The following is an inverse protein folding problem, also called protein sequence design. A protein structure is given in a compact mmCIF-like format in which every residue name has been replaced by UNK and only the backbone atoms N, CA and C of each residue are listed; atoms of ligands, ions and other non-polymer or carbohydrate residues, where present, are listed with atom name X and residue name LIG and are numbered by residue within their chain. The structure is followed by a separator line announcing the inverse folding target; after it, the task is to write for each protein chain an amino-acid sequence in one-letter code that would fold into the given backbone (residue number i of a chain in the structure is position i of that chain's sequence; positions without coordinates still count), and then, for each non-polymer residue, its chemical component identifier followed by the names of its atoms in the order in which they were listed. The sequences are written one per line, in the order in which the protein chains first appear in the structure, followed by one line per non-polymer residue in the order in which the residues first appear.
data_IF_847626246320
#
_entry.id   IF_847626246320
#
_cell.length_a   1.000
_cell.length_b   1.000
_cell.length_c   1.000
_cell.angle_alpha   90.00
_cell.angle_beta   90.00
_cell.angle_gamma   90.00
#
_symmetry.space_group_name_H-M   'P 1'
#
loop_
_entity.id
_entity.type
_entity.pdbx_description
1 polymer ?
#
# COMPACT_ATOMS: atom_id res chain seq x y z
N UNK A 1 1.00 -7.73 -2.13
CA UNK A 1 0.74 -8.41 -1.15
C UNK A 1 1.68 -9.02 -0.23
N UNK A 2 2.77 -9.75 -0.61
CA UNK A 2 3.83 -10.34 -0.09
C UNK A 2 4.55 -9.29 0.86
N UNK A 3 5.02 -8.52 0.25
CA UNK A 3 5.61 -7.39 0.90
C UNK A 3 4.45 -6.73 2.46
N UNK A 4 3.76 -6.17 2.31
CA UNK A 4 2.86 -5.79 3.62
C UNK A 4 2.65 -7.31 4.59
N UNK A 5 2.20 -8.86 3.92
CA UNK A 5 2.25 -10.08 4.87
C UNK A 5 3.73 -9.92 5.73
N UNK A 6 4.67 -10.16 5.11
CA UNK A 6 6.42 -9.80 5.63
C UNK A 6 5.72 -8.76 6.88
N UNK A 7 5.59 -7.39 6.48
CA UNK A 7 5.81 -6.88 7.41
C UNK A 7 5.06 -7.14 8.77
N UNK A 8 3.61 -7.81 8.77
CA UNK A 8 2.64 -7.61 9.43
C UNK A 8 3.16 -8.82 9.96
N UNK A 9 3.66 -10.16 9.89
CA UNK A 9 4.01 -11.13 10.26
C UNK A 9 5.72 -11.27 11.45
N UNK A 10 6.37 -9.97 10.58
CA UNK A 10 7.55 -9.75 11.33
C UNK A 10 7.12 -8.68 12.08
N UNK A 11 5.94 -8.74 12.55
CA UNK A 11 5.18 -7.30 13.93
C UNK A 11 6.13 -6.42 13.91
N UNK A 12 6.26 -5.45 12.41
CA UNK A 12 7.01 -4.38 12.44
C UNK A 12 5.83 -3.40 11.89
N UNK A 13 4.61 -3.83 11.81
CA UNK A 13 3.64 -2.56 11.49
C UNK A 13 2.30 -3.30 11.96
N UNK A 14 0.95 -2.66 12.03
CA UNK A 14 -0.38 -2.81 12.39
C UNK A 14 -0.60 -2.25 10.88
N UNK A 15 -1.38 -2.98 10.16
CA UNK A 15 -1.94 -2.34 8.86
C UNK A 15 -3.38 -2.13 8.82
N UNK A 16 -3.76 -0.97 8.78
CA UNK A 16 -5.13 -0.39 8.74
C UNK A 16 -5.98 -0.72 7.76
N UNK A 17 -5.12 -0.67 6.49
CA UNK A 17 -6.15 -0.39 5.15
C UNK A 17 -5.21 0.22 4.44
N UNK A 18 -5.91 -0.58 2.87
CA UNK A 18 -4.91 -0.60 1.61
C UNK A 18 -5.44 -0.36 0.38
N UNK A 19 -5.44 -0.27 -0.32
CA UNK A 19 -6.11 0.40 -1.58
C UNK A 19 -4.86 -0.08 -2.98
N UNK A 20 -5.03 -0.79 -3.84
CA UNK A 20 -3.82 -1.24 -5.00
C UNK A 20 -4.33 -1.23 -6.36
N UNK A 21 -4.49 0.42 -6.74
CA UNK A 21 -5.17 1.36 -7.87
C UNK A 21 -4.13 0.72 -9.11
N UNK A 22 -4.55 0.61 -10.18
CA UNK A 22 -3.54 0.33 -11.97
C UNK A 22 -2.33 0.91 -11.45
N UNK A 23 -2.06 2.71 -11.30
CA UNK A 23 -1.36 3.70 -11.27
C UNK A 23 -0.90 3.48 -9.87
N UNK A 24 -1.24 3.40 -8.83
CA UNK A 24 -1.04 3.98 -7.60
C UNK A 24 -1.33 3.15 -6.48
N UNK A 25 -0.93 3.61 -5.32
CA UNK A 25 -1.32 2.67 -3.96
C UNK A 25 -1.74 3.86 -2.75
N UNK A 26 -2.55 3.39 -2.09
CA UNK A 26 -2.70 3.97 -0.70
C UNK A 26 -2.82 3.02 0.61
N UNK A 27 -1.83 3.33 1.57
CA UNK A 27 -1.69 2.13 2.33
C UNK A 27 -1.88 3.13 4.39
N UNK A 28 -2.79 2.71 4.92
CA UNK A 28 -2.50 3.02 6.24
C UNK A 28 -2.13 1.92 7.35
N UNK A 29 -0.98 2.20 7.85
CA UNK A 29 -0.16 1.44 8.75
C UNK A 29 0.68 2.17 9.76
N UNK A 30 0.76 1.44 10.86
CA UNK A 30 1.40 2.41 11.98
C UNK A 30 2.40 1.45 12.49
N UNK A 31 3.29 1.79 12.79
CA UNK A 31 4.55 1.23 13.20
C UNK A 31 4.35 0.14 14.62
N UNK A 32 4.39 -0.76 14.72
CA UNK A 32 4.21 -1.44 16.06
C UNK A 32 5.06 -1.39 17.13
N UNK A 33 6.34 -1.05 16.88
CA UNK A 33 7.21 0.00 18.10
C UNK A 33 8.33 1.24 17.66
N UNK A 34 8.06 1.95 18.31
CA UNK A 34 8.91 2.92 18.21
C UNK A 34 10.47 2.84 17.46
N UNK A 35 11.35 1.97 18.17
CA UNK A 35 12.24 1.43 18.09
C UNK A 35 12.54 0.77 16.41
N UNK A 36 11.41 0.79 16.08
CA UNK A 36 11.59 -0.03 14.12
C UNK A 36 11.75 1.15 14.10
N UNK A 37 12.94 0.54 12.58
CA UNK A 37 14.05 1.58 11.96
C UNK A 37 12.27 2.40 10.91
N UNK A 38 12.84 3.66 11.11
CA UNK A 38 12.26 4.73 10.27
C UNK A 38 12.37 4.16 8.47
N UNK A 39 13.55 3.39 8.54
CA UNK A 39 13.29 2.87 7.11
C UNK A 39 12.13 1.85 6.34
N UNK A 40 11.26 1.47 7.14
CA UNK A 40 10.48 0.58 7.34
C UNK A 40 9.45 1.03 5.41
N UNK A 41 9.19 2.02 5.15
CA UNK A 41 8.44 2.66 4.03
C UNK A 41 9.46 2.25 3.11
N UNK A 42 10.52 3.10 3.17
CA UNK A 42 11.76 2.39 2.21
C UNK A 42 12.47 1.05 2.19
N UNK A 43 12.25 0.13 2.99
CA UNK A 43 12.31 -1.63 2.57
C UNK A 43 10.95 -2.26 1.49
N UNK A 44 9.81 -1.54 1.72
CA UNK A 44 8.59 -2.21 1.07
C UNK A 44 8.45 -1.49 -0.32
N UNK A 45 8.96 0.15 -0.55
CA UNK A 45 8.82 0.26 -1.70
C UNK A 45 10.23 -0.22 -2.59
N UNK A 46 11.36 -0.78 -1.91
CA UNK A 46 12.23 -1.13 -2.21
C UNK A 46 12.16 -2.64 -2.90
N UNK A 47 11.26 -3.51 -2.00
CA UNK A 47 10.79 -4.84 -2.22
C UNK A 47 9.77 -5.10 -3.66
N UNK A 48 9.57 -4.45 -3.64
CA UNK A 48 8.05 -4.04 -4.60
C UNK A 48 8.76 -3.74 -5.47
N UNK A 49 9.50 -2.97 -5.61
CA UNK A 49 10.00 -1.87 -7.00
C UNK A 49 10.94 -3.23 -7.94
N UNK A 50 11.70 -4.23 -6.85
CA UNK A 50 12.44 -5.33 -7.49
C UNK A 50 11.13 -6.37 -8.25
N UNK A 51 10.30 -6.68 -7.55
CA UNK A 51 9.19 -7.88 -8.13
C UNK A 51 8.59 -7.03 -8.94
N UNK A 52 8.57 -6.01 -9.29
CA UNK A 52 7.80 -5.41 -10.29
C UNK A 52 8.84 -5.75 -11.30
N UNK A 53 10.34 -5.41 -11.21
CA UNK A 53 10.72 -5.29 -12.49
C UNK A 53 10.83 -6.78 -12.83
N UNK A 54 11.63 -7.57 -12.08
CA UNK A 54 11.61 -9.17 -12.24
C UNK A 54 10.02 -9.54 -13.02
N UNK A 55 9.14 -9.19 -12.63
CA UNK A 55 7.46 -9.56 -13.34
C UNK A 55 7.21 -8.92 -14.65
N UNK A 56 8.59 -7.56 -14.73
CA UNK A 56 8.21 -6.93 -15.83
C UNK A 56 9.25 -7.94 -16.95
N UNK A 57 10.25 -7.94 -16.19
CA UNK A 57 11.41 -8.69 -17.14
C UNK A 57 10.89 -9.78 -17.57
N UNK A 58 9.91 -10.79 -17.36
CA UNK A 58 9.85 -12.00 -17.51
C UNK A 58 8.72 -12.03 -18.27
N UNK A 59 7.71 -11.38 -17.89
CA UNK A 59 6.54 -11.34 -18.76
C UNK A 59 6.22 -10.30 -19.74
N UNK A 60 6.50 -9.07 -20.14
CA UNK A 60 6.67 -7.53 -20.43
C UNK A 60 7.93 -6.86 -20.43
N UNK A 61 8.46 -7.58 -20.96
CA UNK A 61 9.95 -6.73 -21.38
C UNK A 61 9.95 -5.48 -21.99
N UNK A 62 9.09 -5.45 -23.29
CA UNK A 62 9.07 -4.03 -23.71
C UNK A 62 8.38 -2.90 -22.85
N UNK A 63 7.55 -2.97 -22.06
CA UNK A 63 7.03 -2.16 -20.79
C UNK A 63 8.01 -1.94 -19.67
N UNK A 64 8.79 -3.41 -19.23
CA UNK A 64 10.09 -2.20 -18.83
C UNK A 64 11.35 -0.88 -19.11
N UNK A 65 11.29 -0.94 -20.45
CA UNK A 65 11.68 0.23 -20.73
C UNK A 65 11.04 1.81 -20.58
N UNK A 66 9.68 1.21 -20.22
CA UNK A 66 8.83 3.23 -19.97
C UNK A 66 9.22 3.46 -18.11
N UNK A 67 10.02 2.42 -17.82
CA UNK A 67 10.37 2.99 -16.38
C UNK A 67 11.53 2.75 -16.50
N UNK A 68 12.81 3.04 -17.14
CA UNK A 68 14.05 3.71 -17.12
C UNK A 68 14.20 4.85 -17.43
N UNK A 69 15.24 5.20 -15.77
CA UNK A 69 15.06 5.77 -14.70
C UNK A 69 16.46 6.78 -15.48
N UNK A 70 16.23 8.19 -15.48
CA UNK A 70 16.79 8.82 -16.11
C UNK A 70 18.02 9.46 -15.21
N UNK A 71 18.20 9.00 -14.17
CA UNK A 71 19.23 9.31 -12.54
C UNK A 71 20.06 8.25 -13.18
N UNK A 72 21.78 8.36 -12.99
CA UNK A 72 22.63 7.05 -12.46
C UNK A 72 22.52 6.71 -11.48
N UNK A 73 21.89 6.69 -10.26
CA UNK A 73 22.00 5.93 -8.86
C UNK A 73 20.96 4.64 -9.20
N UNK A 74 20.33 3.89 -10.39
CA UNK A 74 19.67 2.79 -10.52
C UNK A 74 19.01 3.22 -12.57
N UNK A 75 18.82 2.00 -12.63
CA UNK A 75 18.15 1.75 -14.09
C UNK A 75 17.04 1.74 -14.31
N UNK A 76 15.88 1.61 -13.50
CA UNK A 76 14.88 1.44 -13.59
C UNK A 76 14.21 2.16 -12.15
N UNK A 77 12.71 2.85 -12.63
CA UNK A 77 12.23 3.72 -11.52
C UNK A 77 10.34 3.86 -11.42
N UNK A 78 10.31 2.95 -10.50
CA UNK A 78 9.05 2.38 -10.48
C UNK A 78 8.24 3.22 -9.88
N UNK A 79 8.47 3.69 -8.25
CA UNK A 79 7.63 4.28 -7.29
C UNK A 79 8.30 5.75 -7.64
N UNK A 80 7.17 6.82 -7.03
CA UNK A 80 7.76 8.68 -6.77
C UNK A 80 8.53 8.66 -5.87
N UNK A 81 9.79 9.39 -6.10
CA UNK A 81 10.85 9.77 -5.31
C UNK A 81 10.33 9.92 -3.64
N UNK A 82 9.42 10.54 -3.69
CA UNK A 82 9.14 11.52 -2.76
C UNK A 82 7.05 10.92 -2.21
N UNK A 83 7.36 9.97 -1.87
CA UNK A 83 5.98 9.39 -1.93
C UNK A 83 5.20 10.07 -0.38
N UNK A 84 3.66 10.25 -1.02
CA UNK A 84 3.23 11.58 -0.11
C UNK A 84 3.49 10.76 1.15
N UNK A 85 3.61 11.32 2.19
CA UNK A 85 2.94 10.63 3.74
C UNK A 85 2.24 11.73 4.43
N UNK A 86 1.20 11.24 5.12
CA UNK A 86 0.65 12.18 6.18
C UNK A 86 0.56 11.06 7.46
N UNK A 87 0.82 11.82 9.03
CA UNK A 87 0.96 11.63 9.78
C UNK A 87 -0.83 11.61 9.97
N UNK A 88 -1.13 10.51 11.05
CA UNK A 88 -2.22 10.64 11.63
C UNK A 88 -2.26 10.70 13.04
N UNK A 89 -3.53 11.95 13.95
CA UNK A 89 -3.01 12.30 14.93
C UNK A 89 -4.18 11.66 15.90
N UNK A 90 -5.04 11.45 15.18
CA UNK A 90 -6.45 10.33 15.96
C UNK A 90 -7.28 10.04 15.57
N UNK A 91 -7.86 9.03 15.71
CA UNK A 91 -9.03 8.47 15.49
C UNK A 91 -10.09 8.46 14.30
N UNK A 92 -10.45 9.76 14.16
CA UNK A 92 -11.21 10.47 13.78
C UNK A 92 -10.32 10.55 12.50
N UNK A 93 -9.34 11.23 12.09
CA UNK A 93 -8.83 11.22 10.55
C UNK A 93 -8.15 9.81 10.60
N UNK A 94 -7.82 8.70 10.84
CA UNK A 94 -7.40 7.80 10.63
C UNK A 94 -8.87 7.43 9.83
N UNK A 95 -9.75 7.49 10.46
CA UNK A 95 -11.56 6.79 9.78
C UNK A 95 -11.75 7.75 8.40
N UNK A 96 -11.99 8.90 8.50
CA UNK A 96 -11.71 9.59 7.06
C UNK A 96 -10.81 9.48 6.19
N UNK A 97 -9.60 9.23 6.77
CA UNK A 97 -8.54 8.57 5.60
C UNK A 97 -8.48 7.25 5.00
N UNK A 98 -9.36 6.33 5.57
CA UNK A 98 -9.64 5.03 5.37
C UNK A 98 -10.72 5.27 4.46
N UNK A 99 -11.88 5.75 4.69
CA UNK A 99 -13.40 6.10 3.55
C UNK A 99 -12.82 6.96 2.85
N UNK A 100 -11.69 7.97 2.59
CA UNK A 100 -11.29 8.77 1.36
C UNK A 100 -10.34 7.17 0.75
N UNK A 101 -9.57 6.62 0.80
CA UNK A 101 -9.21 6.02 0.11
C UNK A 101 -9.91 4.39 -0.52
N UNK A 102 -10.61 4.42 0.40
CA UNK A 102 -11.23 2.83 -0.14
C UNK A 102 -12.79 3.90 -1.45
N UNK A 103 -12.98 5.12 -1.43
CA UNK A 103 -13.78 5.47 -2.35
C UNK A 103 -13.26 6.12 -3.21
N UNK A 104 -11.72 5.90 -3.40
CA UNK A 104 -10.62 6.15 -4.72
C UNK A 104 -10.75 5.25 -5.66
N UNK A 105 -11.25 3.94 -6.07
CA UNK A 105 -11.25 2.90 -6.75
C UNK A 105 -13.07 3.11 -7.36
N UNK A 106 -14.03 3.60 -6.57
CA UNK A 106 -15.44 4.25 -7.01
C UNK A 106 -15.41 5.31 -7.59
N UNK A 107 -14.72 6.95 -7.49
CA UNK A 107 -13.97 7.57 -7.86
C UNK A 107 -13.91 7.41 -9.29
N UNK A 108 -12.49 6.49 -9.70
CA UNK A 108 -12.11 6.02 -10.82
C UNK A 108 -12.81 5.18 -11.96
N UNK A 109 -13.89 4.79 -11.73
CA UNK A 109 -14.60 4.09 -12.59
C UNK A 109 -14.66 2.77 -12.20
N UNK A 110 -13.64 2.26 -10.98
CA UNK A 110 -13.45 0.56 -11.10
C UNK A 110 -14.59 -0.38 -10.98
N UNK A 111 -15.13 0.45 -9.68
CA UNK A 111 -16.22 -0.09 -9.36
C UNK A 111 -17.45 0.73 -9.05
N UNK A 112 -18.23 0.06 -8.25
CA UNK A 112 -20.07 1.13 -8.13
C UNK A 112 -20.24 1.49 -6.57
N UNK A 113 -19.38 0.12 -6.27
CA UNK A 113 -19.58 0.55 -4.61
C UNK A 113 -17.30 0.40 -3.33
N UNK A 114 -17.05 0.26 -2.82
CA UNK A 114 -15.75 0.00 -2.02
C UNK A 114 -15.70 -1.22 -2.12
N UNK A 115 -16.50 -1.93 -1.66
CA UNK A 115 -16.12 -3.46 -0.99
C UNK A 115 -16.92 -3.86 -2.44
N UNK A 116 -17.02 -3.86 -3.32
CA UNK A 116 -16.59 -4.42 -4.59
C UNK A 116 -15.48 -4.34 -5.51
N UNK A 117 -14.26 -3.57 -5.13
CA UNK A 117 -13.28 -3.73 -4.94
C UNK A 117 -12.32 -4.80 -4.85
N UNK A 118 -11.97 -5.83 -5.56
CA UNK A 118 -11.04 -6.98 -4.98
C UNK A 118 -9.80 -6.37 -4.28
N UNK A 119 -9.52 -4.99 -4.69
CA UNK A 119 -7.71 -4.83 -4.25
C UNK A 119 -8.00 -3.79 -3.29
N UNK A 120 -8.93 -3.67 -2.50
CA UNK A 120 -9.05 -3.11 -1.18
C UNK A 120 -9.05 -3.87 -0.60
N UNK A 121 -8.77 -3.46 1.26
CA UNK A 121 -9.13 -3.14 2.04
C UNK A 121 -10.81 -3.12 2.48
N UNK A 122 -11.71 -2.84 1.48
CA UNK A 122 -12.90 -2.16 1.92
C UNK A 122 -14.00 -2.93 2.37
N UNK A 123 -13.90 -4.64 2.17
CA UNK A 123 -14.26 -5.33 2.58
C UNK A 123 -14.08 -5.84 4.04
N UNK A 124 -12.90 -5.68 4.54
CA UNK A 124 -12.95 -5.73 6.26
C UNK A 124 -13.79 -5.08 6.46
N UNK A 125 -13.98 -3.66 6.21
CA UNK A 125 -14.73 -2.85 7.06
C UNK A 125 -16.75 -2.76 6.60
N UNK A 126 -16.66 -2.81 5.78
CA UNK A 126 -18.18 -2.90 5.10
C UNK A 126 -19.13 -4.00 5.22
N UNK A 127 -18.55 -5.32 4.82
CA UNK A 127 -18.95 -6.83 4.86
C UNK A 127 -18.34 -7.41 5.92
N UNK A 128 -17.80 -6.91 7.34
CA UNK A 128 -17.07 -7.61 8.19
C UNK A 128 -16.37 -8.71 7.92
N UNK A 129 -15.77 -9.03 6.62
CA UNK A 129 -15.09 -10.23 5.97
C UNK A 129 -13.49 -9.98 6.97
N UNK A 130 -13.20 -11.29 7.43
CA UNK A 130 -11.96 -11.51 8.12
C UNK A 130 -10.54 -11.33 7.12
N UNK A 131 -9.68 -10.26 7.59
CA UNK A 131 -8.74 -10.37 6.76
C UNK A 131 -7.31 -10.35 7.79
N UNK A 132 -6.96 -11.79 7.81
CA UNK A 132 -5.79 -12.03 8.65
C UNK A 132 -4.36 -10.67 8.78
N UNK A 133 -4.42 -10.24 7.61
CA UNK A 133 -3.31 -9.04 7.35
C UNK A 133 -3.55 -7.58 7.89
N UNK A 134 -4.89 -7.28 8.60
CA UNK A 134 -5.93 -6.05 8.94
C UNK A 134 -5.55 -6.35 10.39
N UNK A 135 -5.41 -4.96 10.62
CA UNK A 135 -5.42 -4.96 11.91
C UNK A 135 -6.69 -3.66 12.05
N UNK A 136 -8.10 -3.48 12.64
CA UNK A 136 -8.72 -2.70 12.75
C UNK A 136 -8.37 -1.22 13.34
N UNK A 137 -8.63 -0.19 12.63
CA UNK A 137 -7.90 1.26 12.97
C UNK A 137 -8.07 1.61 14.70
N UNK A 138 -8.86 0.46 14.81
CA UNK A 138 -9.80 1.13 16.42
C UNK A 138 -8.95 0.49 17.51
N UNK A 139 -7.64 -0.15 17.17
CA UNK A 139 -6.76 -1.13 17.83
C UNK A 139 -5.61 -0.32 17.80
N UNK A 140 -5.06 -0.42 18.71
CA UNK A 140 -3.45 0.18 18.81
C UNK A 140 -3.09 1.41 17.83
N UNK A 141 -4.16 2.64 18.69
CA UNK A 141 -3.90 3.86 18.12
C UNK A 141 -3.24 4.69 19.44
#
# INVERSE_FOLDING_TARGET
MESLRFLVEEKRIWLYGYVIMPNHLHILWRKQDEWIDKSVQQHFLKFTAQKIKFNLIEHFPHQLEKYRSTQADRTYHFWERRPYKATMFNRNVCEQKLDYMHLNPVKAGLCTLPEDYLYSSARFYHLDLENPLLTHYMEHL
#
